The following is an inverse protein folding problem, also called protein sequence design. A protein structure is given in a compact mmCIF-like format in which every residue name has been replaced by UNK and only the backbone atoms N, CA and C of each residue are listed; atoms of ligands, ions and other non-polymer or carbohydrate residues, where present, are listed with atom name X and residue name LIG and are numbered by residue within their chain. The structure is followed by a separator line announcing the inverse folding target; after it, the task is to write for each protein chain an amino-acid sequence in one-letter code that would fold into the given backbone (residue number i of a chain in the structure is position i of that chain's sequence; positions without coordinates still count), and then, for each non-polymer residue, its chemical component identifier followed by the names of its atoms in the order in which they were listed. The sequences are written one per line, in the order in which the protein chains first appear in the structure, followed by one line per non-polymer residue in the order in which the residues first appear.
data_IF_346818620333
#
_entry.id   IF_346818620333
#
_cell.length_a   1.000
_cell.length_b   1.000
_cell.length_c   1.000
_cell.angle_alpha   90.00
_cell.angle_beta   90.00
_cell.angle_gamma   90.00
#
_symmetry.space_group_name_H-M   'P 1'
#
loop_
_entity.id
_entity.type
_entity.pdbx_description
1 polymer ?
#
# COMPACT_ATOMS: atom_id res chain seq x y z
N UNK A 1 -10.57 -52.21 -32.53
CA UNK A 1 -9.19 -51.05 -32.85
C UNK A 1 -9.25 -50.44 -31.84
N UNK A 2 -8.06 -49.93 -31.29
CA UNK A 2 -7.65 -49.21 -30.12
C UNK A 2 -7.68 -48.04 -30.83
N UNK A 3 -8.02 -46.77 -30.43
CA UNK A 3 -7.82 -45.01 -29.98
C UNK A 3 -7.56 -44.42 -29.12
N UNK A 4 -6.06 -45.01 -28.86
CA UNK A 4 -5.44 -44.12 -27.68
C UNK A 4 -5.70 -42.45 -28.02
N UNK A 5 -6.67 -41.72 -27.70
CA UNK A 5 -6.17 -40.23 -27.39
C UNK A 5 -6.22 -39.25 -26.22
N UNK A 6 -4.66 -39.17 -25.89
CA UNK A 6 -4.42 -38.27 -24.53
C UNK A 6 -4.62 -36.86 -24.96
N UNK A 7 -5.59 -36.52 -24.47
CA UNK A 7 -5.80 -34.79 -24.56
C UNK A 7 -5.49 -34.11 -23.29
N UNK A 8 -4.25 -33.29 -22.92
CA UNK A 8 -3.87 -33.12 -21.83
C UNK A 8 -4.82 -32.45 -21.06
N UNK A 9 -4.73 -32.63 -19.63
CA UNK A 9 -4.88 -31.58 -18.41
C UNK A 9 -4.37 -30.03 -18.98
N UNK A 10 -5.88 -29.35 -19.02
CA UNK A 10 -5.02 -28.03 -18.66
C UNK A 10 -4.90 -28.13 -17.29
N UNK A 11 -3.55 -27.69 -16.56
CA UNK A 11 -3.51 -27.41 -15.42
C UNK A 11 -3.84 -26.38 -15.28
N UNK A 12 -4.98 -25.29 -15.12
CA UNK A 12 -5.47 -24.10 -14.66
C UNK A 12 -4.50 -23.75 -13.56
N UNK A 13 -3.45 -23.07 -13.66
CA UNK A 13 -3.07 -22.19 -13.14
C UNK A 13 -3.13 -21.63 -11.87
N UNK A 14 -2.42 -22.43 -11.28
CA UNK A 14 -1.83 -21.87 -9.83
C UNK A 14 -0.95 -20.69 -10.22
N UNK A 15 -1.96 -19.72 -10.69
CA UNK A 15 -1.41 -17.84 -9.95
C UNK A 15 -1.33 -18.26 -8.82
N UNK A 16 -0.57 -18.72 -8.21
CA UNK A 16 -0.21 -18.13 -6.87
C UNK A 16 0.17 -16.86 -6.84
N UNK A 17 -1.43 -16.21 -6.40
CA UNK A 17 -1.13 -14.91 -5.99
C UNK A 17 0.38 -15.09 -4.75
N UNK A 18 1.39 -13.84 -5.18
CA UNK A 18 2.26 -14.14 -4.44
C UNK A 18 1.90 -12.83 -3.55
N UNK A 19 0.52 -13.35 -3.05
CA UNK A 19 0.19 -12.84 -1.61
C UNK A 19 1.41 -12.66 -0.75
N UNK A 20 2.17 -11.54 -0.77
CA UNK A 20 3.18 -10.84 0.37
C UNK A 20 2.08 -10.78 1.43
N UNK A 21 2.02 -11.62 1.84
CA UNK A 21 1.30 -12.17 3.14
C UNK A 21 1.51 -10.56 3.91
N UNK A 22 0.66 -9.50 4.01
CA UNK A 22 0.43 -8.22 4.84
C UNK A 22 1.45 -7.22 3.93
N UNK A 23 1.52 -7.05 2.36
CA UNK A 23 1.52 -5.86 1.59
C UNK A 23 0.36 -5.32 0.78
N UNK A 24 0.02 -4.41 1.26
CA UNK A 24 -0.77 -3.78 0.48
C UNK A 24 -0.63 -2.54 -0.46
N UNK A 25 -1.14 -2.29 -1.92
CA UNK A 25 -0.88 -1.41 -3.03
C UNK A 25 -1.81 -0.58 -3.14
N UNK A 26 -1.65 0.72 -3.28
CA UNK A 26 -2.97 1.24 -3.95
C UNK A 26 -2.56 2.60 -4.47
N UNK A 27 -3.63 3.59 -5.24
CA UNK A 27 -3.27 4.50 -5.65
C UNK A 27 -4.29 5.73 -5.36
N UNK A 28 -4.10 7.20 -5.45
CA UNK A 28 -4.96 8.13 -5.23
C UNK A 28 -4.37 9.23 -6.69
N UNK A 29 -5.48 9.77 -6.52
CA UNK A 29 -5.29 11.44 -6.90
C UNK A 29 -4.36 12.54 -6.01
N UNK A 30 -3.41 13.14 -6.83
CA UNK A 30 -2.44 14.31 -6.22
C UNK A 30 -2.98 15.28 -6.30
N UNK A 31 -2.86 16.57 -4.98
CA UNK A 31 -3.62 17.96 -5.29
C UNK A 31 -2.56 18.87 -6.50
N UNK A 32 -1.32 18.11 -6.69
CA UNK A 32 -0.48 19.24 -7.72
C UNK A 32 -0.61 18.32 -9.14
N UNK A 33 -1.65 17.31 -9.40
CA UNK A 33 -1.86 16.98 -10.73
C UNK A 33 -1.33 15.22 -10.79
N UNK A 34 -1.79 14.55 -11.53
CA UNK A 34 -1.66 13.07 -11.91
C UNK A 34 -1.93 12.20 -10.27
N UNK A 35 -1.30 11.11 -10.56
CA UNK A 35 -1.46 9.82 -9.49
C UNK A 35 -0.46 9.44 -8.44
N UNK A 36 -0.71 9.51 -7.51
CA UNK A 36 0.26 9.14 -6.56
C UNK A 36 -0.12 7.76 -6.14
N UNK A 37 1.03 6.07 -5.55
CA UNK A 37 0.85 5.31 -5.42
C UNK A 37 1.46 5.30 -4.39
N UNK A 38 0.79 4.39 -3.62
CA UNK A 38 1.35 4.11 -1.83
C UNK A 38 1.08 2.56 -2.16
N UNK A 39 2.43 2.31 -0.80
CA UNK A 39 2.56 0.73 -0.62
C UNK A 39 2.95 0.42 0.93
N UNK A 40 1.80 -0.23 1.62
CA UNK A 40 1.78 -0.28 3.21
C UNK A 40 2.07 -1.91 2.93
N UNK A 41 3.23 -2.10 4.21
CA UNK A 41 3.35 -3.54 4.55
C UNK A 41 3.70 -3.56 5.97
N UNK A 42 2.66 -4.51 6.54
CA UNK A 42 2.98 -5.49 8.22
C UNK A 42 4.56 -5.82 7.94
N UNK A 43 5.14 -5.40 9.20
CA UNK A 43 6.16 -5.52 9.41
C UNK A 43 5.90 -6.94 10.50
N UNK A 44 7.70 -7.52 10.63
CA UNK A 44 7.78 -8.89 11.33
C UNK A 44 7.95 -8.12 13.27
N UNK A 45 7.93 -6.52 13.81
CA UNK A 45 7.50 -6.01 14.91
C UNK A 45 6.11 -6.33 14.89
N UNK A 46 5.08 -6.57 14.14
CA UNK A 46 3.61 -6.01 13.92
C UNK A 46 3.17 -4.47 13.83
N UNK A 47 4.15 -4.25 13.32
CA UNK A 47 4.34 -2.66 13.07
C UNK A 47 3.91 -2.14 11.47
N UNK A 48 3.32 -1.09 11.10
CA UNK A 48 3.29 -1.06 9.40
C UNK A 48 3.98 0.13 8.91
N UNK A 49 4.40 -0.07 7.44
CA UNK A 49 5.40 0.46 6.81
C UNK A 49 5.08 1.27 5.51
N UNK A 50 4.55 2.81 5.70
CA UNK A 50 4.30 2.95 4.44
C UNK A 50 5.36 3.81 3.75
N UNK A 51 4.75 3.61 2.12
CA UNK A 51 6.13 4.20 0.87
C UNK A 51 4.65 4.54 0.35
N UNK A 52 5.11 6.28 0.18
CA UNK A 52 4.09 7.11 -1.03
C UNK A 52 5.04 7.35 -1.66
N UNK A 53 5.01 7.52 -3.15
CA UNK A 53 5.30 7.94 -4.29
C UNK A 53 4.48 8.75 -4.94
N UNK A 54 5.48 10.07 -4.63
CA UNK A 54 4.65 11.42 -5.14
C UNK A 54 5.03 12.22 -6.39
N UNK A 55 5.00 12.97 -6.64
CA UNK A 55 5.40 13.81 -7.68
C UNK A 55 6.89 14.46 -7.02
N UNK A 56 7.08 14.77 -5.91
CA UNK A 56 7.87 15.25 -5.65
C UNK A 56 9.14 13.90 -4.87
N UNK A 57 8.99 12.43 -5.42
CA UNK A 57 9.54 11.89 -4.71
C UNK A 57 8.70 10.67 -3.92
N UNK A 58 9.89 9.67 -3.47
CA UNK A 58 9.54 9.02 -2.33
C UNK A 58 9.01 9.10 -0.91
N UNK A 59 8.49 9.19 -0.10
CA UNK A 59 8.18 9.51 1.29
C UNK A 59 7.70 8.10 2.05
N UNK A 60 8.08 8.34 3.85
CA UNK A 60 7.73 7.26 4.12
C UNK A 60 7.39 7.35 5.79
N UNK A 61 6.86 6.11 6.18
CA UNK A 61 6.81 6.56 7.64
C UNK A 61 6.37 4.93 8.16
N UNK A 62 6.25 4.77 9.28
CA UNK A 62 6.31 3.78 10.05
C UNK A 62 5.11 4.39 11.55
N UNK A 63 3.99 2.78 11.10
CA UNK A 63 2.81 3.03 12.13
C UNK A 63 3.18 2.14 13.33
N UNK A 64 3.08 2.21 14.93
CA UNK A 64 3.41 1.63 15.47
C UNK A 64 2.18 1.26 16.82
N UNK A 65 1.05 1.95 16.51
CA UNK A 65 -0.56 1.72 17.00
C UNK A 65 -1.25 0.97 16.22
N UNK A 66 -1.53 0.07 15.34
CA UNK A 66 -2.99 -0.16 14.65
C UNK A 66 -3.76 -0.65 15.61
N UNK A 67 -4.95 -0.08 15.15
CA UNK A 67 -6.24 0.21 16.37
C UNK A 67 -7.48 -0.56 15.48
N UNK A 68 -8.31 -1.53 14.95
CA UNK A 68 -9.47 -1.32 14.63
C UNK A 68 -10.03 -0.41 14.84
N UNK A 69 -10.50 0.01 13.32
CA UNK A 69 -11.67 1.38 13.17
C UNK A 69 -10.80 2.80 13.42
N UNK A 70 -9.75 2.73 14.23
CA UNK A 70 -8.59 3.91 14.21
C UNK A 70 -8.02 4.49 13.36
N UNK A 71 -7.27 5.42 13.56
CA UNK A 71 -6.58 6.39 13.05
C UNK A 71 -5.25 6.44 13.48
N UNK A 72 -4.22 6.27 13.01
CA UNK A 72 -2.80 7.06 13.34
C UNK A 72 -2.40 8.25 12.64
N UNK A 73 -1.75 9.26 12.98
CA UNK A 73 -0.94 10.10 12.64
C UNK A 73 0.60 9.90 12.33
N UNK A 74 1.73 10.23 11.62
CA UNK A 74 3.19 10.11 11.68
C UNK A 74 3.56 10.42 10.10
N UNK A 75 4.63 11.63 10.95
CA UNK A 75 5.30 12.45 9.84
C UNK A 75 6.03 11.93 8.41
N UNK A 76 6.18 12.32 7.44
CA UNK A 76 6.81 11.24 6.18
C UNK A 76 8.43 11.78 6.12
N UNK A 77 8.81 11.10 6.28
CA UNK A 77 10.13 11.33 5.75
C UNK A 77 10.37 11.16 4.41
N UNK A 78 10.40 12.04 3.18
CA UNK A 78 11.44 11.75 1.79
C UNK A 78 12.68 12.22 1.81
N UNK A 79 12.51 11.40 0.52
CA UNK A 79 14.37 11.24 -0.17
C UNK A 79 14.89 12.52 -0.69
N UNK A 80 13.49 13.23 -0.95
CA UNK A 80 13.86 14.77 -1.97
C UNK A 80 14.07 15.63 -0.63
N UNK A 81 14.11 15.68 0.75
CA UNK A 81 13.64 16.52 2.09
C UNK A 81 13.11 17.36 2.14
N UNK A 82 12.05 17.14 1.74
CA UNK A 82 10.97 17.51 1.58
C UNK A 82 10.24 16.98 2.98
N UNK A 83 8.62 17.54 3.31
CA UNK A 83 8.60 16.96 4.54
C UNK A 83 7.15 16.94 4.42
N UNK A 84 6.24 16.29 5.59
CA UNK A 84 4.42 15.95 5.49
C UNK A 84 4.39 15.04 6.76
N UNK A 85 2.80 14.73 6.83
CA UNK A 85 2.19 13.51 7.28
C UNK A 85 1.60 13.11 6.19
N UNK A 86 1.22 11.65 7.20
CA UNK A 86 0.62 10.80 6.76
C UNK A 86 -0.46 10.04 7.77
N UNK A 87 -1.60 10.62 7.53
CA UNK A 87 -2.77 9.36 8.43
C UNK A 87 -2.92 8.18 7.50
N UNK A 88 -3.18 7.56 8.66
CA UNK A 88 -3.31 5.76 8.23
C UNK A 88 -4.98 5.76 9.02
N UNK A 89 -5.83 5.30 8.22
CA UNK A 89 -7.38 4.54 8.46
C UNK A 89 -6.86 2.72 8.66
N UNK A 90 -7.62 2.50 9.61
CA UNK A 90 -7.73 1.17 9.42
C UNK A 90 -9.05 0.09 9.63
N UNK A 91 -9.13 -0.56 8.43
CA UNK A 91 -10.27 -1.41 8.58
C UNK A 91 -10.62 -1.79 10.23
N UNK A 92 -12.25 -2.46 9.90
CA UNK A 92 -12.26 -3.44 11.55
C UNK A 92 -11.57 -4.33 12.25
N UNK A 93 -10.47 -5.23 10.91
CA UNK A 93 -9.81 -6.25 11.44
C UNK A 93 -8.47 -5.63 11.81
N UNK A 94 -8.14 -3.93 12.06
CA UNK A 94 -7.24 -3.51 12.25
C UNK A 94 -6.46 -3.53 10.67
N UNK A 95 -6.32 -3.80 9.76
CA UNK A 95 -5.75 -3.97 8.85
C UNK A 95 -5.57 -2.53 8.01
N UNK A 96 -4.54 -1.63 7.43
CA UNK A 96 -4.82 -0.35 6.42
C UNK A 96 -5.70 -0.29 5.18
N UNK A 97 -6.74 0.79 5.48
CA UNK A 97 -7.43 0.53 4.31
C UNK A 97 -7.28 1.79 3.80
N UNK A 98 -6.68 2.86 4.20
CA UNK A 98 -6.37 3.90 3.62
C UNK A 98 -5.14 4.70 4.06
N UNK A 99 -4.22 5.59 3.29
CA UNK A 99 -3.33 6.90 3.88
C UNK A 99 -3.89 8.05 2.98
N UNK A 100 -4.01 9.04 4.07
CA UNK A 100 -4.01 10.31 3.58
C UNK A 100 -2.71 11.06 3.63
N UNK A 101 -2.24 11.67 3.39
CA UNK A 101 -1.19 12.29 3.37
C UNK A 101 -1.09 13.85 3.13
N UNK A 102 -0.33 14.82 3.50
CA UNK A 102 -0.41 16.33 2.73
C UNK A 102 0.88 16.52 3.25
N UNK A 103 1.80 17.53 2.68
CA UNK A 103 2.46 18.29 2.91
C UNK A 103 3.37 19.44 2.21
N UNK A 104 3.86 20.00 2.53
CA UNK A 104 4.75 21.30 1.64
C UNK A 104 6.21 20.47 0.57
N UNK A 105 5.57 20.87 -0.95
CA UNK A 105 6.20 20.03 -2.31
C UNK A 105 6.25 18.83 -2.49
N UNK A 106 5.08 18.31 -1.19
CA UNK A 106 4.46 16.80 -1.64
C UNK A 106 3.37 16.66 -2.34
N UNK A 107 2.60 17.59 -2.11
CA UNK A 107 0.99 17.99 -2.63
C UNK A 107 -0.10 17.42 -0.94
N UNK A 108 -0.35 16.73 -1.77
CA UNK A 108 -1.89 15.74 -1.06
C UNK A 108 -2.75 14.75 -1.69
N UNK A 109 -2.81 13.76 -0.77
CA UNK A 109 -3.83 13.03 -1.58
C UNK A 109 -4.07 11.54 -0.63
N UNK A 110 -5.52 10.82 -1.10
CA UNK A 110 -5.30 10.23 -0.52
C UNK A 110 -5.29 8.61 -1.32
N UNK A 111 -4.99 7.76 -0.68
CA UNK A 111 -4.54 6.04 -1.14
C UNK A 111 -5.38 5.29 -0.81
N UNK A 112 -5.86 4.77 -1.34
CA UNK A 112 -6.78 3.75 -0.93
C UNK A 112 -5.88 2.23 -1.02
N UNK A 113 -6.30 1.54 -0.24
CA UNK A 113 -5.67 -0.01 0.09
C UNK A 113 -6.49 -1.17 -0.22
#
# INVERSE_FOLDING_TARGET
MKLIMIFALPVALLLGGCDTAGTSVGTGANSTGGTSSGTIRLRDDGNYALGVTTAAGFCSAVYRAPSPNGTELQPLVCTSGAGGNATVRYGSDGTPASATYGGVDIGSGTITF
#
